data_IF_929764229152
#
_entry.id   IF_929764229152
#
_cell.length_a   1.000
_cell.length_b   1.000
_cell.length_c   1.000
_cell.angle_alpha   90.00
_cell.angle_beta   90.00
_cell.angle_gamma   90.00
#
_symmetry.space_group_name_H-M   'P 1'
#
loop_
_entity.id
_entity.type
_entity.pdbx_description
1 polymer ?
#
# COMPACT_ATOMS: atom_id res chain seq x y z
N UNK A 1 -11.84 6.69 7.14
CA UNK A 1 -11.48 5.46 6.40
C UNK A 1 -12.10 6.17 4.88
N UNK A 2 -13.24 6.15 4.58
CA UNK A 2 -13.85 6.70 3.01
C UNK A 2 -12.72 7.73 2.37
N UNK A 3 -12.23 8.60 2.55
CA UNK A 3 -10.92 9.48 2.06
C UNK A 3 -9.91 8.39 1.66
N UNK A 4 -9.19 7.38 2.59
CA UNK A 4 -8.18 6.83 2.20
C UNK A 4 -8.58 5.80 1.09
N UNK A 5 -9.48 4.92 1.18
CA UNK A 5 -10.18 3.74 0.70
C UNK A 5 -10.42 4.47 -1.08
N UNK A 6 -10.99 5.78 -0.42
CA UNK A 6 -11.45 6.46 -2.24
C UNK A 6 -9.99 6.94 -2.50
N UNK A 7 -9.22 7.44 -2.12
CA UNK A 7 -7.69 8.11 -2.57
C UNK A 7 -7.18 6.79 -3.55
N UNK A 8 -6.77 5.63 -2.77
CA UNK A 8 -6.15 4.84 -2.89
C UNK A 8 -6.90 3.74 -4.32
N UNK A 9 -8.22 3.31 -3.83
CA UNK A 9 -8.90 2.48 -5.42
C UNK A 9 -8.82 3.45 -6.55
N UNK A 10 -8.22 4.65 -6.30
CA UNK A 10 -8.88 5.81 -7.53
C UNK A 10 -7.38 5.74 -8.68
N UNK A 11 -6.53 5.11 -7.68
CA UNK A 11 -5.33 4.92 -8.39
C UNK A 11 -4.91 3.70 -8.77
N UNK A 12 -5.07 2.65 -7.88
CA UNK A 12 -4.72 1.35 -8.63
C UNK A 12 -5.95 0.89 -8.62
N UNK A 13 -5.22 -0.84 -9.28
CA UNK A 13 -6.44 -1.90 -9.59
C UNK A 13 -5.60 -3.44 -9.80
N UNK A 14 -6.57 -3.87 -10.10
CA UNK A 14 -6.31 -5.27 -10.20
C UNK A 14 -4.69 -5.75 -10.87
N UNK A 15 -4.00 -6.51 -10.03
CA UNK A 15 -2.22 -7.01 -10.85
C UNK A 15 -1.73 -5.24 -9.99
N UNK A 16 -1.88 -4.41 -9.64
CA UNK A 16 -0.93 -3.43 -9.19
C UNK A 16 -0.32 -3.77 -7.70
N UNK A 17 0.62 -2.90 -7.30
CA UNK A 17 1.38 -3.03 -5.75
C UNK A 17 1.65 -1.68 -5.45
N UNK A 18 1.12 -1.45 -3.93
CA UNK A 18 1.49 -0.43 -3.09
C UNK A 18 2.44 -1.29 -2.12
N UNK A 19 3.53 0.23 -1.91
CA UNK A 19 4.17 -0.16 -0.93
C UNK A 19 3.36 0.78 -0.20
N UNK A 20 3.84 0.18 1.21
CA UNK A 20 3.94 1.42 2.40
C UNK A 20 4.43 0.79 3.85
N UNK A 21 4.75 1.81 4.99
CA UNK A 21 5.08 1.40 6.69
C UNK A 21 4.21 0.52 7.15
N UNK A 22 4.99 -0.18 8.14
CA UNK A 22 3.58 -1.36 9.04
C UNK A 22 2.83 -0.28 10.00
N UNK A 23 3.46 0.79 10.07
CA UNK A 23 2.89 1.67 11.49
C UNK A 23 1.77 2.65 11.31
N UNK A 24 0.33 1.69 10.55
CA UNK A 24 -0.66 2.15 9.64
C UNK A 24 -1.85 2.92 10.94
N UNK A 25 -2.70 3.38 10.92
CA UNK A 25 -4.04 3.57 11.99
C UNK A 25 -4.61 1.77 11.66
N UNK A 26 -4.85 1.49 12.28
CA UNK A 26 -5.27 -0.51 12.68
C UNK A 26 -6.68 -0.36 11.34
N UNK A 27 -7.37 0.50 11.12
CA UNK A 27 -8.17 0.89 10.26
C UNK A 27 -8.02 0.37 8.71
N UNK A 28 -6.58 0.83 8.34
CA UNK A 28 -5.73 1.31 7.19
C UNK A 28 -5.09 -0.05 6.98
N UNK A 29 -4.61 -0.46 8.44
CA UNK A 29 -3.75 -1.55 8.03
C UNK A 29 -4.93 -2.96 7.56
N UNK A 30 -5.73 -3.11 8.48
CA UNK A 30 -6.95 -3.84 8.13
C UNK A 30 -7.25 -3.85 6.59
N UNK A 31 -7.87 -2.59 6.12
CA UNK A 31 -7.82 -2.24 4.50
C UNK A 31 -6.78 -2.76 3.73
N UNK A 32 -5.51 -3.14 4.29
CA UNK A 32 -4.18 -3.44 3.14
C UNK A 32 -4.32 -4.81 3.26
N UNK A 33 -4.94 -5.46 4.49
CA UNK A 33 -3.99 -7.24 4.55
C UNK A 33 -5.27 -7.65 4.22
N UNK A 34 -6.65 -7.60 4.72
CA UNK A 34 -7.90 -7.93 4.02
C UNK A 34 -9.05 -7.63 3.14
N UNK A 35 -8.18 -6.47 2.51
CA UNK A 35 -9.73 -5.99 1.69
C UNK A 35 -8.89 -6.06 0.26
N UNK A 36 -7.81 -5.32 0.09
CA UNK A 36 -6.77 -5.29 -1.09
C UNK A 36 -6.66 -6.43 -1.63
N UNK A 37 -6.25 -7.91 -1.05
CA UNK A 37 -5.93 -8.49 -1.64
C UNK A 37 -7.06 -9.46 -2.33
N UNK A 38 -8.76 -8.87 -1.99
CA UNK A 38 -9.47 -9.38 -2.79
C UNK A 38 -10.12 -8.67 -4.17
N UNK A 39 -9.30 -7.76 -4.13
CA UNK A 39 -9.17 -6.83 -5.40
C UNK A 39 -7.78 -7.31 -6.29
N UNK A 40 -7.43 -8.35 -6.08
CA UNK A 40 -6.20 -8.73 -6.83
C UNK A 40 -5.09 -7.37 -6.45
N UNK A 41 -4.94 -6.52 -5.43
CA UNK A 41 -3.72 -5.73 -4.89
C UNK A 41 -2.91 -6.44 -4.11
N UNK A 42 -1.53 -5.79 -4.33
CA UNK A 42 -0.72 -6.79 -3.19
C UNK A 42 -0.38 -5.20 -2.17
N UNK A 43 0.01 -5.57 -1.61
CA UNK A 43 0.77 -4.46 -0.17
C UNK A 43 2.20 -5.19 0.22
N UNK A 44 2.97 -4.76 -0.21
CA UNK A 44 4.47 -4.22 0.36
C UNK A 44 4.43 -3.64 1.44
N UNK A 45 5.23 -4.40 2.74
CA UNK A 45 5.50 -3.53 3.71
C UNK A 45 7.28 -2.96 3.66
N UNK A 46 7.75 -1.64 4.71
CA UNK A 46 9.13 -1.34 4.62
C UNK A 46 9.34 -0.92 5.89
N UNK A 47 10.39 -1.17 6.05
CA UNK A 47 10.56 -1.12 7.89
C UNK A 47 11.08 0.77 7.66
N UNK A 48 10.81 1.04 8.60
CA UNK A 48 11.03 2.97 8.52
C UNK A 48 12.25 3.10 8.65
N UNK A 49 12.92 2.22 9.12
CA UNK A 49 14.42 2.12 9.10
C UNK A 49 15.41 1.93 7.94
N UNK A 50 14.90 1.32 6.99
CA UNK A 50 15.24 0.85 4.95
C UNK A 50 14.84 1.90 4.32
N UNK A 51 14.02 3.23 4.82
CA UNK A 51 13.49 4.02 4.22
C UNK A 51 14.38 4.81 2.89
N UNK A 52 15.26 4.72 2.92
CA UNK A 52 16.63 5.10 2.17
C UNK A 52 16.68 3.77 1.10
N UNK A 53 16.41 3.22 0.98
CA UNK A 53 16.07 1.97 -0.17
C UNK A 53 14.74 1.46 -0.74
N UNK A 54 13.64 2.41 -0.46
CA UNK A 54 12.25 2.42 -0.79
C UNK A 54 12.28 1.94 -2.52
N UNK A 55 12.81 2.85 -2.92
CA UNK A 55 12.78 2.92 -4.25
C UNK A 55 13.45 1.51 -5.09
N UNK A 56 14.00 0.88 -4.29
CA UNK A 56 14.69 -0.25 -4.88
C UNK A 56 13.60 -1.54 -5.00
N UNK A 57 12.42 -1.36 -4.63
CA UNK A 57 11.58 -2.43 -3.74
C UNK A 57 10.00 -1.80 -4.86
N UNK A 58 10.38 -0.96 -5.61
CA UNK A 58 9.08 -0.97 -6.61
C UNK A 58 9.81 -1.20 -7.80
N UNK A 59 8.15 -1.92 -8.39
CA UNK A 59 8.82 -2.96 -9.81
C UNK A 59 7.48 -1.35 -10.85
N UNK A 60 7.29 -2.55 -11.89
CA UNK A 60 6.54 -1.48 -12.83
C UNK A 60 4.88 -1.40 -12.33
N UNK A 61 4.82 -2.69 -11.45
CA UNK A 61 3.29 -2.52 -11.21
C UNK A 61 2.87 -1.70 -9.53
N UNK A 62 4.30 -1.10 -9.08
CA UNK A 62 4.31 -0.53 -8.05
C UNK A 62 3.50 1.06 -8.15
N UNK A 63 2.42 1.50 -7.81
CA UNK A 63 1.37 2.27 -8.40
C UNK A 63 0.89 3.59 -6.94
N UNK A 64 2.00 3.39 -5.97
CA UNK A 64 1.48 4.16 -4.89
C UNK A 64 2.53 3.88 -3.95
N UNK A 65 3.14 4.79 -3.18
CA UNK A 65 3.58 4.52 -1.72
C UNK A 65 2.39 5.20 -0.82
N UNK A 66 2.41 4.79 0.38
CA UNK A 66 1.73 5.07 1.58
C UNK A 66 1.96 5.04 2.97
N UNK A 67 2.45 6.49 3.80
CA UNK A 67 2.65 6.07 4.52
C UNK A 67 1.76 7.02 6.06
N UNK A 68 1.80 7.04 7.43
CA UNK A 68 1.22 7.54 8.41
C UNK A 68 2.56 8.24 9.16
#
# INVERSE_FOLDING_TARGET
>A
MAAISTAILSIVKAGDEIISTPALYGGTYRFFRDILPLYNISVKYVDANALSDIAKLATQNTKLFYCE
#
